data_IF_215766157461
#
_entry.id   IF_215766157461
#
_cell.length_a   1.000
_cell.length_b   1.000
_cell.length_c   1.000
_cell.angle_alpha   90.00
_cell.angle_beta   90.00
_cell.angle_gamma   90.00
#
_symmetry.space_group_name_H-M   'P 1'
#
loop_
_entity.id
_entity.type
_entity.pdbx_description
1 polymer ?
#
# COMPACT_ATOMS: atom_id res chain seq x y z
N UNK A 1 -15.11 33.32 9.34
CA UNK A 1 -14.75 32.02 9.81
C UNK A 1 -13.68 31.73 8.69
N UNK A 2 -12.25 31.66 8.68
CA UNK A 2 -10.89 31.34 8.24
C UNK A 2 -11.59 30.14 7.15
N UNK A 3 -11.18 30.24 6.24
CA UNK A 3 -11.12 29.47 4.96
C UNK A 3 -9.88 28.05 5.49
N UNK A 4 -10.55 26.92 5.22
CA UNK A 4 -9.65 26.06 5.79
C UNK A 4 -9.37 25.66 4.89
N UNK A 5 -7.73 25.22 4.49
CA UNK A 5 -6.93 25.12 2.92
C UNK A 5 -6.16 23.87 3.41
N UNK A 6 -6.24 22.81 2.60
CA UNK A 6 -6.28 21.40 2.42
C UNK A 6 -5.31 21.00 1.02
N UNK A 7 -4.46 20.18 1.16
CA UNK A 7 -3.65 19.94 0.58
C UNK A 7 -4.12 18.11 0.01
N UNK A 8 -4.17 17.99 -1.60
CA UNK A 8 -4.15 16.92 -1.94
C UNK A 8 -3.02 16.52 -2.47
N UNK A 9 -2.78 14.55 -2.31
CA UNK A 9 -1.67 14.41 -2.93
C UNK A 9 -2.67 13.14 -3.79
N UNK A 10 -2.30 12.97 -4.84
CA UNK A 10 -2.87 11.99 -5.74
C UNK A 10 -1.58 11.25 -5.91
N UNK A 11 -2.24 9.54 -6.34
CA UNK A 11 -1.57 8.73 -6.77
C UNK A 11 -0.70 8.30 -8.10
N UNK A 12 0.58 8.17 -7.94
CA UNK A 12 1.54 7.83 -8.95
C UNK A 12 0.48 6.81 -10.07
N UNK A 13 0.65 6.43 -11.55
CA UNK A 13 -0.11 5.80 -12.10
C UNK A 13 0.47 4.28 -11.82
N UNK A 14 1.73 4.32 -11.97
CA UNK A 14 2.58 3.13 -11.65
C UNK A 14 2.24 2.11 -10.39
N UNK A 15 1.54 2.74 -9.52
CA UNK A 15 1.27 2.11 -7.72
C UNK A 15 -0.11 1.18 -8.05
N UNK A 16 -0.77 1.75 -9.02
CA UNK A 16 -2.38 0.73 -9.31
C UNK A 16 -2.25 1.20 -10.93
N UNK A 17 -1.30 0.50 -11.82
CA UNK A 17 -1.70 0.63 -12.89
C UNK A 17 -3.18 -0.32 -14.00
N UNK A 18 -3.65 -0.95 -12.68
CA UNK A 18 -5.27 -2.00 -13.46
C UNK A 18 -6.23 -0.71 -12.76
N UNK A 19 -5.79 0.41 -12.40
CA UNK A 19 -6.84 1.15 -11.29
C UNK A 19 -6.96 2.64 -11.57
N UNK A 20 -5.83 3.53 -12.40
CA UNK A 20 -5.64 4.62 -12.64
C UNK A 20 -7.01 5.65 -12.90
N UNK A 21 -7.43 5.11 -13.56
CA UNK A 21 -9.38 5.73 -13.78
C UNK A 21 -10.18 5.51 -12.14
N UNK A 22 -10.12 4.64 -11.66
CA UNK A 22 -10.65 4.39 -10.28
C UNK A 22 -9.91 5.63 -9.23
N UNK A 23 -9.09 5.40 -9.34
CA UNK A 23 -8.13 6.42 -8.14
C UNK A 23 -8.01 7.18 -8.87
N UNK A 24 -8.11 7.90 -9.67
CA UNK A 24 -8.58 9.41 -10.55
C UNK A 24 -10.06 9.56 -9.67
N UNK A 25 -10.60 9.07 -9.87
CA UNK A 25 -12.25 9.21 -9.63
C UNK A 25 -12.44 9.51 -8.35
N UNK A 26 -12.12 8.61 -7.20
CA UNK A 26 -11.83 8.97 -5.87
C UNK A 26 -11.82 9.97 -5.78
N UNK A 27 -10.18 10.35 -6.08
CA UNK A 27 -9.48 11.22 -5.86
C UNK A 27 -10.20 12.80 -6.01
N UNK A 28 -10.61 12.59 -7.30
CA UNK A 28 -11.25 14.04 -7.91
C UNK A 28 -12.81 14.18 -7.30
N UNK A 29 -13.39 13.25 -6.71
CA UNK A 29 -14.73 13.08 -5.95
C UNK A 29 -14.32 13.51 -4.50
N UNK A 30 -13.60 13.08 -3.76
CA UNK A 30 -12.63 13.94 -2.31
C UNK A 30 -12.68 15.40 -2.61
N UNK A 31 -11.56 15.71 -3.94
CA UNK A 31 -11.65 16.97 -4.03
C UNK A 31 -12.33 18.18 -4.03
N UNK A 32 -13.63 17.20 -4.98
CA UNK A 32 -14.85 18.23 -5.46
C UNK A 32 -15.33 18.60 -4.07
N UNK A 33 -15.92 17.62 -3.04
CA UNK A 33 -16.70 17.92 -1.96
C UNK A 33 -16.14 18.54 -1.20
N UNK A 34 -15.29 18.68 -0.81
CA UNK A 34 -14.19 19.21 0.37
C UNK A 34 -14.02 20.33 -0.14
N UNK A 35 -14.21 21.36 -1.71
CA UNK A 35 -14.27 22.47 -2.13
C UNK A 35 -15.95 23.15 -2.03
N UNK A 36 -16.42 22.18 -2.29
CA UNK A 36 -18.29 22.32 -2.03
C UNK A 36 -18.48 23.07 -0.75
N UNK A 37 -17.72 22.13 0.59
CA UNK A 37 -17.62 22.51 1.72
C UNK A 37 -16.85 23.69 2.40
N UNK A 38 -16.69 24.54 1.11
CA UNK A 38 -15.89 26.06 1.25
C UNK A 38 -14.21 25.54 1.58
N UNK A 39 -13.62 24.40 1.54
CA UNK A 39 -12.35 24.38 1.60
C UNK A 39 -11.41 24.85 0.51
N UNK A 40 -10.64 25.67 1.00
CA UNK A 40 -9.78 26.00 -0.84
C UNK A 40 -8.70 24.52 -0.42
N UNK A 41 -8.90 23.95 -1.45
CA UNK A 41 -7.57 22.43 -2.13
C UNK A 41 -6.64 23.06 -3.01
N UNK A 42 -5.99 22.60 -3.02
CA UNK A 42 -4.51 22.18 -3.81
C UNK A 42 -4.16 21.20 -3.75
N UNK A 43 -3.77 20.93 -4.98
CA UNK A 43 -3.46 19.40 -5.77
C UNK A 43 -2.19 18.72 -6.18
N UNK A 44 -1.54 17.84 -6.03
CA UNK A 44 0.03 17.70 -6.29
C UNK A 44 0.01 16.33 -6.34
N UNK A 45 0.52 16.04 -7.70
CA UNK A 45 0.95 14.52 -8.19
C UNK A 45 2.06 14.32 -7.09
N UNK A 46 2.71 13.03 -6.61
CA UNK A 46 3.10 12.55 -5.70
C UNK A 46 4.80 13.15 -5.98
N UNK A 47 5.06 13.19 -7.30
CA UNK A 47 6.39 13.79 -7.76
C UNK A 47 6.60 15.48 -7.13
N UNK A 48 5.39 15.98 -7.77
CA UNK A 48 5.60 17.68 -7.55
C UNK A 48 5.45 17.62 -6.04
N UNK A 49 4.74 17.20 -4.98
CA UNK A 49 4.18 17.14 -3.49
C UNK A 49 6.07 17.50 -3.43
N UNK A 50 6.73 16.35 -3.51
CA UNK A 50 8.08 15.80 -2.79
C UNK A 50 8.99 17.41 -3.83
N UNK A 51 8.54 17.37 -4.77
CA UNK A 51 10.39 18.30 -6.13
C UNK A 51 9.63 19.49 -5.06
N UNK A 52 8.54 20.23 -4.69
CA UNK A 52 8.04 21.66 -4.44
C UNK A 52 8.67 21.68 -3.02
N UNK A 53 8.50 20.77 -1.95
CA UNK A 53 8.92 20.95 -0.58
C UNK A 53 7.21 21.26 -0.32
N UNK A 54 6.27 20.96 -0.84
CA UNK A 54 5.02 21.23 -0.21
C UNK A 54 4.62 21.03 1.15
N UNK A 55 4.31 21.58 1.76
CA UNK A 55 3.53 21.97 3.08
C UNK A 55 2.42 22.51 3.47
N UNK A 56 1.51 21.64 4.75
CA UNK A 56 0.01 22.17 5.09
C UNK A 56 0.19 21.68 6.26
N UNK A 57 -1.26 22.29 7.30
CA UNK A 57 -1.47 21.45 8.21
C UNK A 57 -2.51 20.46 7.99
N UNK A 58 -3.02 20.50 7.34
CA UNK A 58 -3.90 19.56 6.86
C UNK A 58 -3.91 18.77 5.21
N UNK A 59 -3.29 17.57 5.32
CA UNK A 59 -2.98 17.11 3.87
C UNK A 59 -4.16 15.40 3.83
N UNK A 60 -4.53 15.12 2.70
CA UNK A 60 -5.17 14.06 2.29
C UNK A 60 -4.73 13.35 1.55
N UNK A 61 -4.32 12.02 1.06
CA UNK A 61 -3.46 11.34 0.25
C UNK A 61 -3.80 10.31 -0.57
N UNK A 62 -3.40 9.91 -1.66
CA UNK A 62 -3.60 8.31 -1.96
C UNK A 62 -2.06 7.38 -1.88
N UNK A 63 -0.96 8.84 -1.72
CA UNK A 63 -0.15 8.13 -1.80
C UNK A 63 0.49 6.45 -1.65
N UNK A 64 2.05 6.04 -2.59
CA UNK A 64 2.19 4.87 -2.30
C UNK A 64 3.89 4.94 -2.83
N UNK A 65 4.38 5.81 -3.39
CA UNK A 65 5.28 6.87 -3.81
C UNK A 65 6.06 6.25 -2.17
N UNK A 66 7.04 5.52 -2.09
CA UNK A 66 8.24 5.57 -0.61
C UNK A 66 8.78 6.89 -0.08
N UNK A 67 9.37 7.83 -1.24
CA UNK A 67 9.74 9.37 -0.85
C UNK A 67 8.40 10.20 -0.31
N UNK A 68 7.62 9.70 -0.94
CA UNK A 68 6.45 10.56 -0.78
C UNK A 68 5.89 9.82 0.51
N UNK A 69 5.80 9.36 1.00
CA UNK A 69 5.51 8.94 2.32
C UNK A 69 6.34 8.82 3.39
N UNK A 70 7.58 8.78 3.11
CA UNK A 70 8.26 9.37 3.97
C UNK A 70 8.53 11.07 4.37
N UNK A 71 8.36 11.64 3.08
CA UNK A 71 7.71 13.25 3.72
C UNK A 71 6.44 13.48 3.95
N UNK A 72 5.75 12.54 4.00
CA UNK A 72 3.89 12.86 4.61
C UNK A 72 4.20 12.11 6.16
N UNK A 73 4.69 11.44 6.53
CA UNK A 73 5.30 10.78 8.02
C UNK A 73 6.47 12.07 8.70
N UNK A 74 7.50 12.61 8.03
CA UNK A 74 7.85 13.73 8.19
C UNK A 74 6.91 15.07 8.86
N UNK A 75 6.13 15.51 7.77
CA UNK A 75 4.93 15.97 8.44
C UNK A 75 3.85 15.90 9.66
N UNK A 76 3.57 14.66 9.42
CA UNK A 76 3.06 14.07 10.66
C UNK A 76 3.60 14.19 11.50
N UNK A 77 4.92 14.00 11.70
CA UNK A 77 5.31 14.56 12.89
C UNK A 77 5.89 15.48 13.73
N UNK A 78 5.52 16.46 12.28
CA UNK A 78 5.68 18.03 12.48
C UNK A 78 4.34 18.70 13.20
N UNK A 79 3.33 17.78 13.06
CA UNK A 79 1.82 18.18 13.80
C UNK A 79 0.74 18.30 12.44
N UNK A 80 1.42 17.80 11.35
CA UNK A 80 0.15 18.02 10.43
C UNK A 80 -0.66 16.86 10.17
N UNK A 81 -2.02 17.07 10.22
CA UNK A 81 -3.17 16.02 10.04
C UNK A 81 -3.33 15.76 8.79
N UNK A 82 -2.51 14.26 8.73
CA UNK A 82 -2.39 13.53 7.34
C UNK A 82 -3.50 12.36 7.54
N UNK A 83 -4.25 12.59 6.29
CA UNK A 83 -5.24 11.79 6.06
C UNK A 83 -5.30 10.94 4.52
N UNK A 84 -4.42 9.20 4.83
CA UNK A 84 -4.87 8.22 5.72
C UNK A 84 -3.29 8.70 6.03
N UNK A 85 -3.02 8.24 7.06
CA UNK A 85 -1.55 8.41 8.08
C UNK A 85 -0.65 7.72 7.23
N UNK A 86 0.65 8.29 6.88
CA UNK A 86 1.58 7.69 6.50
C UNK A 86 2.30 6.56 7.21
N UNK A 87 1.86 6.10 8.64
CA UNK A 87 2.10 4.93 9.16
C UNK A 87 1.28 4.15 8.81
N UNK A 88 -0.11 4.46 8.30
CA UNK A 88 -1.11 3.70 8.37
C UNK A 88 -0.85 2.90 6.77
N UNK A 89 -0.25 3.61 6.20
CA UNK A 89 -0.24 3.32 4.84
C UNK A 89 1.18 2.22 4.29
N UNK A 90 2.31 2.67 5.57
CA UNK A 90 3.15 1.74 5.21
C UNK A 90 2.76 0.13 6.18
N UNK A 91 2.18 0.30 6.82
CA UNK A 91 1.53 -0.73 7.85
C UNK A 91 0.63 -1.73 7.02
N UNK A 92 -0.23 -1.13 5.90
CA UNK A 92 -1.31 -1.30 4.88
C UNK A 92 -0.63 -2.76 3.55
N UNK A 93 1.01 -2.27 4.02
CA UNK A 93 2.10 -3.35 3.14
C UNK A 93 2.06 -4.57 3.78
N UNK A 94 1.53 -5.67 2.77
CA UNK A 94 1.14 -7.20 2.97
C UNK A 94 2.18 -7.86 4.17
N UNK A 95 3.53 -7.87 3.93
CA UNK A 95 4.38 -8.34 4.66
C UNK A 95 4.31 -7.47 6.18
N UNK A 96 4.43 -6.31 6.78
CA UNK A 96 4.09 -5.32 8.00
C UNK A 96 2.55 -5.39 8.43
N UNK A 97 1.49 -5.76 7.45
CA UNK A 97 0.39 -5.92 7.68
C UNK A 97 0.12 -6.84 8.76
N UNK A 98 0.68 -8.53 7.81
CA UNK A 98 0.88 -9.63 8.43
C UNK A 98 1.65 -9.74 9.63
N UNK A 99 2.40 -9.46 10.16
CA UNK A 99 3.55 -9.26 11.07
C UNK A 99 2.52 -8.55 12.14
N UNK A 100 1.73 -7.51 12.33
CA UNK A 100 0.73 -6.44 12.95
C UNK A 100 -0.31 -7.54 13.07
N UNK A 101 -0.96 -7.83 12.25
CA UNK A 101 -2.38 -8.95 12.56
C UNK A 101 -1.55 -10.58 13.21
N UNK A 102 -0.54 -10.94 13.55
CA UNK A 102 0.01 -11.84 14.23
C UNK A 102 0.22 -11.31 15.49
N UNK A 103 1.09 -10.34 15.62
CA UNK A 103 1.91 -10.13 16.47
C UNK A 103 0.44 -9.46 17.79
N UNK A 104 -0.77 -8.58 17.40
CA UNK A 104 -1.53 -8.28 18.15
C UNK A 104 -2.64 -9.24 18.06
N UNK A 105 -2.61 -10.37 18.04
CA UNK A 105 -3.68 -11.61 17.83
C UNK A 105 -5.01 -11.31 17.14
N UNK A 106 -5.05 -10.80 16.25
CA UNK A 106 -5.94 -9.87 15.32
C UNK A 106 -6.47 -11.34 14.54
N UNK A 107 -7.52 -11.67 14.54
CA UNK A 107 -8.60 -12.83 13.98
C UNK A 107 -7.76 -12.64 12.26
N UNK A 108 -7.20 -13.72 11.95
CA UNK A 108 -6.92 -13.90 10.01
C UNK A 108 -6.59 -15.22 9.79
N UNK A 109 -6.70 -15.42 8.40
CA UNK A 109 -6.26 -16.64 8.18
C UNK A 109 -4.69 -17.12 8.31
N UNK A 110 -4.32 -18.32 8.73
CA UNK A 110 -2.96 -18.38 8.92
C UNK A 110 -1.90 -18.62 7.88
N UNK A 111 -1.21 -17.65 8.08
CA UNK A 111 0.08 -16.72 7.67
C UNK A 111 0.89 -17.47 7.79
N UNK A 112 2.26 -17.19 6.90
CA UNK A 112 3.17 -17.33 6.92
C UNK A 112 4.10 -16.20 6.30
N UNK A 113 5.30 -16.30 6.66
CA UNK A 113 6.46 -14.92 5.61
C UNK A 113 7.41 -15.43 5.64
N UNK A 114 7.96 -15.55 4.14
CA UNK A 114 9.09 -16.17 3.65
C UNK A 114 9.72 -15.52 2.89
N UNK A 115 11.09 -15.59 3.18
CA UNK A 115 11.97 -15.03 2.03
C UNK A 115 11.72 -16.02 0.47
N UNK A 116 11.71 -15.19 -0.39
CA UNK A 116 11.69 -16.17 -1.49
C UNK A 116 12.96 -16.85 -2.33
N UNK A 117 13.59 -16.67 -1.66
CA UNK A 117 15.09 -17.57 -0.94
C UNK A 117 15.43 -18.73 -0.57
N UNK A 118 14.60 -19.06 0.80
CA UNK A 118 14.38 -19.87 1.26
C UNK A 118 13.48 -21.26 1.00
N UNK A 119 13.68 -22.59 1.22
CA UNK A 119 12.74 -23.58 0.90
C UNK A 119 11.17 -23.49 1.51
N UNK A 120 10.28 -23.52 0.51
CA UNK A 120 9.21 -23.70 1.33
C UNK A 120 8.67 -25.28 2.17
N UNK A 121 8.47 -25.20 3.59
CA UNK A 121 8.84 -26.51 4.59
C UNK A 121 7.41 -27.13 4.86
N UNK A 122 6.42 -25.68 5.18
CA UNK A 122 4.95 -26.34 5.59
C UNK A 122 4.34 -26.69 4.99
N UNK A 123 3.14 -27.31 5.06
CA UNK A 123 2.19 -28.52 4.27
C UNK A 123 0.72 -27.98 4.25
N UNK A 124 0.59 -26.79 4.45
CA UNK A 124 -0.22 -25.97 4.23
C UNK A 124 -1.43 -25.89 3.05
N UNK A 125 -2.01 -26.76 2.56
CA UNK A 125 -2.56 -26.52 1.14
C UNK A 125 -4.27 -27.02 1.37
N UNK A 126 -4.92 -26.87 0.36
CA UNK A 126 -4.62 -25.41 -0.68
C UNK A 126 -4.26 -23.72 -0.08
N UNK A 127 -3.35 -23.32 -0.16
CA UNK A 127 -3.21 -21.94 -0.09
C UNK A 127 -2.86 -20.83 -1.11
N UNK A 128 -2.86 -19.76 -0.50
CA UNK A 128 -2.50 -18.46 -1.72
C UNK A 128 -1.46 -17.79 -1.02
N UNK A 129 -0.39 -17.51 -2.11
CA UNK A 129 1.15 -17.47 -2.64
C UNK A 129 0.96 -16.00 -2.84
N UNK A 130 1.24 -14.86 -1.70
CA UNK A 130 1.06 -13.14 -2.35
C UNK A 130 2.53 -12.53 -2.00
N UNK A 131 2.84 -11.76 -3.24
CA UNK A 131 4.03 -10.92 -2.84
C UNK A 131 3.98 -10.63 -2.00
N UNK A 132 4.86 -10.01 -0.77
CA UNK A 132 4.98 -9.76 0.65
C UNK A 132 5.36 -7.77 0.84
N UNK A 133 6.45 -7.36 -0.20
CA UNK A 133 7.48 -6.42 -0.16
C UNK A 133 6.10 -5.34 -0.76
N UNK A 134 5.10 -5.36 -1.47
CA UNK A 134 4.17 -4.25 -1.88
C UNK A 134 2.57 -4.53 -1.94
N UNK A 135 1.84 -4.12 -2.69
CA UNK A 135 0.49 -4.73 -3.17
C UNK A 135 0.94 -5.33 -4.58
N UNK A 136 -0.28 -6.11 -4.69
CA UNK A 136 0.05 -6.24 -6.30
C UNK A 136 -0.18 -5.27 -7.05
N UNK A 137 0.55 -5.66 -8.26
CA UNK A 137 0.92 -4.88 -9.57
C UNK A 137 0.17 -5.70 -10.64
N UNK A 138 0.63 -6.91 -10.71
CA UNK A 138 0.00 -7.35 -11.95
C UNK A 138 -0.63 -8.90 -11.31
N UNK A 139 -1.29 -9.55 -11.73
CA UNK A 139 -1.92 -10.65 -11.45
C UNK A 139 -1.77 -11.89 -10.85
N UNK A 140 -0.27 -12.27 -11.33
CA UNK A 140 0.43 -12.94 -10.29
C UNK A 140 1.55 -12.88 -9.20
N UNK A 141 1.43 -11.62 -9.09
CA UNK A 141 1.36 -11.30 -7.45
C UNK A 141 0.42 -12.10 -6.44
N UNK A 142 -0.50 -12.48 -6.78
CA UNK A 142 -1.56 -13.28 -6.14
C UNK A 142 -1.79 -14.53 -7.03
N UNK A 143 -1.18 -15.64 -6.26
CA UNK A 143 -1.61 -17.26 -6.87
C UNK A 143 -2.05 -17.74 -5.99
N UNK A 144 -2.72 -19.16 -6.62
CA UNK A 144 -2.82 -20.01 -5.93
C UNK A 144 -2.64 -21.62 -6.02
N UNK A 145 -2.67 -22.53 -4.41
CA UNK A 145 -1.33 -23.46 -4.94
C UNK A 145 -2.10 -24.48 -3.62
N UNK A 146 -1.75 -25.92 -4.48
CA UNK A 146 -2.35 -26.73 -4.06
C UNK A 146 -1.34 -27.80 -3.93
N UNK A 147 -0.29 -27.80 -3.98
CA UNK A 147 0.66 -28.77 -3.51
C UNK A 147 1.99 -27.59 -3.42
N UNK A 148 3.36 -28.79 -2.85
CA UNK A 148 4.51 -27.80 -2.56
C UNK A 148 5.31 -27.41 -4.02
N UNK A 149 4.52 -28.44 -4.87
CA UNK A 149 5.60 -27.96 -5.69
C UNK A 149 5.15 -26.41 -6.87
N UNK A 150 3.84 -26.26 -6.59
CA UNK A 150 3.48 -25.35 -7.28
C UNK A 150 3.94 -23.74 -6.69
N UNK A 151 3.97 -23.84 -4.93
CA UNK A 151 4.63 -23.19 -4.43
C UNK A 151 5.72 -22.68 -4.34
N UNK A 152 6.71 -23.85 -4.76
CA UNK A 152 8.21 -23.66 -5.44
C UNK A 152 8.38 -22.38 -5.93
N UNK A 153 7.47 -22.92 -7.30
CA UNK A 153 7.36 -22.73 -8.75
C UNK A 153 7.12 -21.07 -8.44
N UNK A 154 6.12 -20.77 -7.71
CA UNK A 154 5.71 -19.30 -7.64
C UNK A 154 6.94 -18.77 -6.81
N UNK A 155 7.42 -19.27 -5.70
CA UNK A 155 8.46 -18.07 -4.71
C UNK A 155 9.59 -18.29 -5.96
N UNK A 156 9.69 -19.23 -7.15
CA UNK A 156 11.32 -19.03 -8.16
C UNK A 156 10.60 -17.87 -9.15
N UNK A 157 9.67 -17.62 -9.42
CA UNK A 157 8.94 -16.82 -10.11
C UNK A 157 8.94 -15.70 -9.26
N UNK A 158 8.81 -15.53 -8.22
CA UNK A 158 8.61 -13.96 -7.30
C UNK A 158 10.36 -13.60 -7.60
N UNK A 159 11.07 -14.59 -7.05
CA UNK A 159 12.87 -14.46 -7.20
C UNK A 159 13.13 -14.11 -8.45
N UNK A 160 12.64 -14.13 -9.75
CA UNK A 160 13.27 -14.36 -10.80
C UNK A 160 12.55 -12.59 -11.23
N UNK A 161 11.56 -12.00 -10.68
CA UNK A 161 11.08 -10.74 -10.31
C UNK A 161 11.57 -9.64 -9.49
N UNK A 162 12.85 -10.22 -8.77
CA UNK A 162 13.28 -9.41 -7.37
C UNK A 162 12.60 -9.46 -6.67
N UNK A 163 12.15 -9.83 -6.41
CA UNK A 163 10.71 -9.68 -5.03
C UNK A 163 11.05 -11.03 -4.13
N UNK A 164 11.61 -10.04 -2.59
CA UNK A 164 12.34 -10.94 -2.05
C UNK A 164 11.51 -11.33 -0.62
N UNK A 165 10.48 -11.31 -0.51
CA UNK A 165 9.49 -12.26 0.22
C UNK A 165 8.04 -12.26 -0.09
N UNK A 166 7.44 -13.26 -0.02
CA UNK A 166 5.93 -13.66 -0.14
C UNK A 166 5.33 -13.70 1.39
N UNK A 167 3.99 -13.55 0.90
CA UNK A 167 3.05 -13.99 2.19
C UNK A 167 2.07 -15.19 1.90
N UNK A 168 2.31 -16.28 2.07
CA UNK A 168 1.63 -17.32 2.17
C UNK A 168 0.01 -17.74 3.09
N UNK A 169 -0.49 -17.50 2.88
CA UNK A 169 -2.17 -17.87 3.39
C UNK A 169 -2.66 -18.87 3.37
N UNK A 170 -3.62 -19.84 4.18
CA UNK A 170 -4.52 -20.73 4.20
C UNK A 170 -5.36 -20.38 3.26
N UNK A 171 -6.20 -21.48 2.56
CA UNK A 171 -7.60 -21.33 2.00
C UNK A 171 -8.89 -21.53 2.77
N UNK A 172 -9.15 -20.23 3.44
CA UNK A 172 -10.35 -21.21 3.84
C UNK A 172 -11.97 -21.48 3.43
#
# INVERSE_FOLDING_TARGET
>A
MDVISIIGVSRGNEYSPNHVDNDAAIFNKVTEELRRLGCEVKVYAEKDFVEQGVKGDIIFDMARDKVTIARLRSLEDEGALVINSAYGIDNCVRKPMTELLIKNGVPHPQSFIISTADEYLENYYPCWVKRGDSHAMVKEDVAYATCKEEVENILADFRKRGIPVAVINEHL
#
